data_IF_317726791871
#
_entry.id   IF_317726791871
#
_cell.length_a   1.000
_cell.length_b   1.000
_cell.length_c   1.000
_cell.angle_alpha   90.00
_cell.angle_beta   90.00
_cell.angle_gamma   90.00
#
_symmetry.space_group_name_H-M   'P 1'
#
loop_
_entity.id
_entity.type
_entity.pdbx_description
1 polymer ?
#
# COMPACT_ATOMS: atom_id res chain seq x y z
N UNK A 1 8.32 25.59 21.13
CA UNK A 1 6.91 25.64 20.67
C UNK A 1 6.71 26.48 19.13
N UNK A 2 5.84 25.04 18.33
CA UNK A 2 5.07 25.61 17.17
C UNK A 2 5.79 27.00 16.27
N UNK A 3 6.91 25.96 15.40
CA UNK A 3 7.32 26.57 13.85
C UNK A 3 6.01 26.04 12.82
N UNK A 4 4.92 27.07 12.95
CA UNK A 4 4.28 26.99 11.60
C UNK A 4 4.52 26.74 10.36
N UNK A 5 4.41 25.79 9.99
CA UNK A 5 5.41 25.34 8.24
C UNK A 5 4.26 25.82 7.65
N UNK A 6 4.25 26.97 7.04
CA UNK A 6 3.72 27.38 5.99
C UNK A 6 2.99 26.79 4.79
N UNK A 7 2.41 27.54 3.74
CA UNK A 7 1.57 27.84 2.89
C UNK A 7 0.82 26.80 2.21
N UNK A 8 -0.12 26.87 1.67
CA UNK A 8 -1.26 26.28 0.67
C UNK A 8 -1.65 24.62 1.07
N UNK A 9 -2.13 24.63 2.96
CA UNK A 9 -3.04 23.31 3.15
C UNK A 9 -2.33 21.89 2.53
N UNK A 10 -1.82 21.48 2.26
CA UNK A 10 -1.11 19.84 1.84
C UNK A 10 -0.41 19.90 3.06
N UNK A 11 -0.86 19.24 4.45
CA UNK A 11 0.02 19.00 5.33
C UNK A 11 0.41 17.53 5.53
N UNK A 12 0.15 16.94 4.69
CA UNK A 12 0.21 15.49 5.23
C UNK A 12 0.75 14.40 3.66
N UNK A 13 1.41 15.29 3.01
CA UNK A 13 1.32 14.13 1.56
C UNK A 13 1.60 12.59 2.34
N UNK A 14 2.15 12.76 3.76
CA UNK A 14 3.22 10.88 3.50
C UNK A 14 1.76 10.50 3.79
N UNK A 15 0.72 10.94 4.61
CA UNK A 15 -0.81 10.43 5.35
C UNK A 15 -2.06 10.26 4.07
N UNK A 16 -1.47 11.11 3.29
CA UNK A 16 -2.26 10.87 1.80
C UNK A 16 -2.13 9.63 1.42
N UNK A 17 -0.65 9.84 1.08
CA UNK A 17 0.29 8.72 0.44
C UNK A 17 -0.44 7.59 0.98
N UNK A 18 -0.43 7.08 2.32
CA UNK A 18 0.11 5.96 3.10
C UNK A 18 -1.82 5.77 2.70
N UNK A 19 -2.74 6.09 2.82
CA UNK A 19 -4.22 6.05 2.84
C UNK A 19 -4.37 5.81 0.91
N UNK A 20 -3.43 6.08 -0.02
CA UNK A 20 -3.90 5.66 -1.31
C UNK A 20 -2.97 4.39 -1.57
N UNK A 21 -2.01 3.79 -0.92
CA UNK A 21 -1.10 2.86 -0.95
C UNK A 21 -2.63 1.63 0.32
N UNK A 22 -2.90 2.17 0.96
CA UNK A 22 -3.69 1.11 2.04
C UNK A 22 -5.24 0.75 0.91
N UNK A 23 -5.88 2.06 0.33
CA UNK A 23 -6.93 1.55 -0.57
C UNK A 23 -6.55 0.82 -1.35
N UNK A 24 -5.23 0.77 -2.19
CA UNK A 24 -5.06 -0.39 -3.32
C UNK A 24 -4.86 -1.69 -2.67
N UNK A 25 -3.99 -1.81 -1.68
CA UNK A 25 -4.25 -2.88 -1.04
C UNK A 25 -5.76 -3.70 -0.56
N UNK A 26 -6.65 -2.98 -0.13
CA UNK A 26 -8.05 -2.74 -0.12
C UNK A 26 -8.91 -3.61 -1.55
N UNK A 27 -8.43 -2.65 -2.63
CA UNK A 27 -9.06 -2.59 -4.09
C UNK A 27 -8.40 -4.56 -4.38
N UNK A 28 -7.03 -4.54 -3.71
CA UNK A 28 -6.11 -5.97 -4.26
C UNK A 28 -7.09 -7.03 -4.02
N UNK A 29 -7.48 -6.99 -2.71
CA UNK A 29 -8.11 -7.90 -1.75
C UNK A 29 -9.58 -8.14 -2.11
N UNK A 30 -10.28 -6.97 -2.45
CA UNK A 30 -11.72 -7.39 -2.66
C UNK A 30 -12.18 -7.00 -3.72
N UNK A 31 -11.91 -6.84 -4.78
CA UNK A 31 -12.21 -6.28 -6.46
C UNK A 31 -11.62 -7.72 -6.81
N UNK A 32 -12.60 -8.23 -7.94
CA UNK A 32 -11.84 -9.18 -9.16
C UNK A 32 -11.93 -8.92 -10.19
N UNK A 33 -12.95 -7.71 -11.01
CA UNK A 33 -12.78 -7.61 -12.35
C UNK A 33 -12.54 -6.14 -12.36
N UNK A 34 -11.67 -6.05 -12.35
CA UNK A 34 -10.52 -4.75 -12.32
C UNK A 34 -9.50 -4.85 -13.43
N UNK A 35 -9.45 -4.59 -14.42
CA UNK A 35 -8.03 -4.56 -15.72
C UNK A 35 -6.68 -4.25 -14.71
N UNK A 36 -6.45 -3.57 -14.03
CA UNK A 36 -5.31 -2.87 -13.44
C UNK A 36 -5.65 -3.70 -12.39
N UNK A 37 -6.41 -4.70 -11.30
CA UNK A 37 -6.12 -5.55 -10.37
C UNK A 37 -5.93 -6.69 -10.82
N UNK A 38 -6.19 -6.92 -12.09
CA UNK A 38 -5.90 -8.26 -13.10
C UNK A 38 -4.62 -8.41 -13.22
N UNK A 39 -3.88 -7.39 -13.86
CA UNK A 39 -2.42 -7.18 -14.09
C UNK A 39 -1.59 -7.12 -13.12
N UNK A 40 -2.08 -6.66 -11.94
CA UNK A 40 -1.35 -6.61 -10.90
C UNK A 40 -1.64 -7.90 -10.01
N UNK A 41 -2.62 -8.53 -9.82
CA UNK A 41 -2.45 -9.90 -9.51
C UNK A 41 -1.63 -11.44 -10.24
N UNK A 42 -1.61 -11.00 -12.02
CA UNK A 42 -0.93 -11.66 -12.73
C UNK A 42 1.10 -11.33 -13.02
N UNK A 43 1.19 -10.43 -12.36
CA UNK A 43 1.97 -9.88 -12.43
C UNK A 43 2.84 -10.29 -11.08
N UNK A 44 2.16 -10.33 -9.76
CA UNK A 44 2.50 -9.81 -8.72
C UNK A 44 2.40 -11.25 -7.29
N UNK A 45 1.02 -11.94 -7.64
CA UNK A 45 -0.04 -12.38 -7.15
C UNK A 45 0.46 -14.12 -7.53
N UNK A 46 0.22 -14.47 -8.70
CA UNK A 46 0.00 -15.36 -9.71
C UNK A 46 -0.61 -16.16 -8.74
N UNK A 47 -0.60 -17.80 -8.05
CA UNK A 47 -1.36 -18.67 -7.16
C UNK A 47 -1.41 -18.53 -6.12
N UNK A 48 -0.68 -17.21 -5.36
CA UNK A 48 -0.81 -16.81 -3.84
C UNK A 48 -1.50 -15.55 -3.59
N UNK A 49 -1.64 -15.96 -2.25
CA UNK A 49 -2.58 -14.29 -1.58
C UNK A 49 -1.65 -13.35 -1.28
N UNK A 50 -2.05 -12.49 -1.06
CA UNK A 50 -1.80 -10.80 -0.52
C UNK A 50 -0.37 -11.09 0.51
N UNK A 51 -1.06 -11.83 1.50
CA UNK A 51 -0.58 -12.39 2.57
C UNK A 51 0.91 -13.11 2.35
N UNK A 52 0.90 -13.94 1.99
CA UNK A 52 2.05 -14.95 1.52
C UNK A 52 3.17 -14.15 0.18
N UNK A 53 2.97 -13.27 -0.29
CA UNK A 53 4.11 -12.69 -1.00
C UNK A 53 4.59 -11.60 -0.57
N UNK A 54 5.91 -11.28 -0.75
CA UNK A 54 6.82 -10.23 -0.22
C UNK A 54 7.43 -9.63 -1.49
N UNK A 55 8.39 -8.17 -0.99
CA UNK A 55 8.68 -7.40 -2.40
C UNK A 55 9.88 -7.89 -2.73
N UNK A 56 10.38 -8.07 -4.05
CA UNK A 56 11.46 -8.18 -4.40
C UNK A 56 12.54 -7.51 -4.36
N UNK A 57 13.72 -7.24 -5.13
CA UNK A 57 14.73 -6.31 -5.76
C UNK A 57 14.25 -5.54 -6.56
N UNK A 58 13.61 -6.51 -7.67
CA UNK A 58 13.52 -6.48 -8.79
C UNK A 58 12.07 -5.34 -9.25
N UNK A 59 11.38 -5.93 -8.08
CA UNK A 59 9.67 -5.04 -8.02
C UNK A 59 9.65 -3.55 -8.47
N UNK A 60 8.60 -3.14 -8.93
CA UNK A 60 8.15 -1.71 -9.21
C UNK A 60 8.31 -1.05 -7.76
N UNK A 61 8.75 0.26 -7.62
CA UNK A 61 8.57 0.97 -6.38
C UNK A 61 7.21 1.04 -6.04
N UNK A 62 5.82 1.16 -6.79
CA UNK A 62 4.52 1.10 -6.02
C UNK A 62 4.33 -0.08 -5.56
N UNK A 63 4.79 -1.40 -5.88
CA UNK A 63 5.04 -2.94 -5.19
C UNK A 63 5.35 -2.91 -4.17
N UNK A 64 6.75 -2.16 -4.01
CA UNK A 64 7.60 -2.27 -2.62
C UNK A 64 7.02 -1.59 -1.55
N UNK A 65 5.60 -0.29 -2.11
CA UNK A 65 5.17 0.63 -1.32
C UNK A 65 4.09 0.33 -0.57
N UNK A 66 3.35 -0.65 -1.10
CA UNK A 66 2.33 -1.54 -1.34
C UNK A 66 2.87 -2.95 -0.12
N UNK A 67 3.96 -3.40 -0.46
CA UNK A 67 4.02 -4.30 0.52
C UNK A 67 4.98 -3.66 2.05
N UNK A 68 5.40 -2.59 1.81
CA UNK A 68 5.29 -1.71 3.28
C UNK A 68 4.15 -1.53 4.01
N UNK A 69 3.34 -0.51 3.42
CA UNK A 69 2.38 -0.54 4.03
C UNK A 69 1.33 -2.00 4.68
N UNK A 70 1.49 -2.77 3.70
CA UNK A 70 0.93 -4.09 4.20
C UNK A 70 1.04 -4.48 5.74
N UNK A 71 2.42 -4.59 5.66
CA UNK A 71 3.49 -5.07 6.95
C UNK A 71 3.27 -4.13 8.29
N UNK A 72 3.41 -2.05 7.43
CA UNK A 72 3.17 -1.47 8.70
C UNK A 72 1.57 -1.84 9.49
N UNK A 73 0.76 -2.52 8.59
CA UNK A 73 -0.70 -2.02 9.44
C UNK A 73 -1.00 -4.00 10.25
N UNK A 74 0.32 -4.50 9.69
CA UNK A 74 0.12 -5.83 10.39
C UNK A 74 0.93 -6.10 11.98
N UNK A 75 2.08 -4.68 11.79
CA UNK A 75 2.36 -4.72 13.14
C UNK A 75 1.54 -4.27 14.35
N UNK A 76 0.75 -3.59 13.81
CA UNK A 76 -0.50 -2.74 14.80
C UNK A 76 -1.34 -3.55 15.73
N UNK A 77 -1.65 -4.50 14.64
CA UNK A 77 -2.56 -5.79 15.70
C UNK A 77 -2.35 -6.88 16.28
N UNK A 78 -0.87 -6.90 16.57
CA UNK A 78 0.07 -7.25 17.76
C UNK A 78 0.51 -6.76 19.06
N UNK A 79 -0.15 -5.84 18.93
CA UNK A 79 0.62 -4.80 20.20
C UNK A 79 -1.08 -4.34 20.78
N UNK A 80 -1.95 -5.00 21.13
CA UNK A 80 -3.26 -4.85 21.77
C UNK A 80 -3.63 -6.17 21.78
#
# INVERSE_FOLDING_TARGET
WLGYQGGLGIKNIEVKNKCLLSKWIYRLAVERDGVWIQLLRNKYLNSKTLAQVTAQPSDSPFWKGLMRQRLSSSTGANLL
#
